data_IF_727585280868
#
_entry.id   IF_727585280868
#
_cell.length_a   1.000
_cell.length_b   1.000
_cell.length_c   1.000
_cell.angle_alpha   90.00
_cell.angle_beta   90.00
_cell.angle_gamma   90.00
#
_symmetry.space_group_name_H-M   'P 1'
#
loop_
_entity.id
_entity.type
_entity.pdbx_description
1 polymer ?
#
# COMPACT_ATOMS: atom_id res chain seq x y z
N UNK A 1 3.07 -55.38 -29.54
CA UNK A 1 4.40 -55.70 -29.44
C UNK A 1 4.83 -54.49 -30.99
N UNK A 2 6.44 -54.48 -30.39
CA UNK A 2 7.19 -53.26 -31.32
C UNK A 2 6.83 -51.79 -31.19
N UNK A 3 7.82 -51.59 -30.38
CA UNK A 3 7.94 -49.81 -29.94
C UNK A 3 8.88 -49.41 -30.69
N UNK A 4 8.87 -48.21 -31.23
CA UNK A 4 10.05 -47.04 -32.03
C UNK A 4 10.12 -45.76 -30.65
N UNK A 5 11.35 -45.83 -30.60
CA UNK A 5 11.99 -44.77 -29.54
C UNK A 5 12.45 -43.72 -30.29
N UNK A 6 11.87 -42.44 -30.57
CA UNK A 6 12.77 -41.37 -31.07
C UNK A 6 13.79 -40.53 -30.07
N UNK A 7 15.24 -40.58 -29.89
CA UNK A 7 15.83 -40.21 -28.99
C UNK A 7 16.44 -38.85 -29.53
N UNK A 8 16.65 -37.80 -28.60
CA UNK A 8 16.81 -36.25 -29.24
C UNK A 8 18.76 -36.23 -29.95
N UNK A 9 18.31 -34.86 -30.15
CA UNK A 9 19.77 -34.71 -31.14
C UNK A 9 20.86 -33.97 -30.58
N UNK A 10 22.05 -35.23 -30.34
CA UNK A 10 23.39 -34.33 -29.82
C UNK A 10 24.21 -33.43 -30.87
N UNK A 11 24.38 -32.45 -30.19
CA UNK A 11 25.71 -31.12 -31.07
C UNK A 11 26.86 -31.41 -30.41
N UNK A 12 27.86 -31.15 -30.84
CA UNK A 12 29.33 -31.11 -30.77
C UNK A 12 29.53 -30.65 -29.51
N UNK A 13 30.90 -31.26 -28.29
CA UNK A 13 31.87 -30.73 -28.30
C UNK A 13 33.13 -30.62 -28.67
N UNK A 14 33.86 -29.31 -28.70
CA UNK A 14 35.47 -29.41 -29.20
C UNK A 14 35.39 -27.86 -29.48
N UNK A 15 35.92 -27.53 -29.14
CA UNK A 15 37.52 -26.95 -28.48
C UNK A 15 37.76 -25.64 -27.73
N UNK A 16 38.82 -25.71 -26.99
CA UNK A 16 40.10 -24.61 -26.13
C UNK A 16 39.67 -23.67 -25.51
N UNK A 17 39.80 -22.95 -24.87
CA UNK A 17 41.02 -22.70 -23.62
C UNK A 17 41.38 -21.41 -24.63
N UNK A 18 41.57 -19.69 -23.34
CA UNK A 18 42.13 -19.40 -23.01
C UNK A 18 41.48 -18.31 -21.95
N UNK A 19 42.01 -18.03 -20.86
CA UNK A 19 42.14 -16.86 -20.06
C UNK A 19 43.62 -16.31 -19.58
N UNK A 20 43.60 -15.08 -19.71
CA UNK A 20 44.55 -14.59 -19.07
C UNK A 20 44.36 -13.85 -17.32
N UNK A 21 44.88 -14.27 -16.74
CA UNK A 21 44.83 -13.71 -14.87
C UNK A 21 46.21 -12.76 -15.70
N UNK A 22 45.69 -11.57 -14.89
CA UNK A 22 46.96 -10.46 -14.72
C UNK A 22 46.38 -10.31 -13.22
N UNK A 23 47.95 -10.47 -12.75
CA UNK A 23 48.23 -10.24 -11.57
C UNK A 23 49.91 -9.38 -11.77
N UNK A 24 49.96 -8.19 -11.36
CA UNK A 24 51.38 -7.71 -11.24
C UNK A 24 51.54 -6.56 -9.95
N UNK A 25 52.56 -6.88 -8.87
CA UNK A 25 52.32 -6.11 -7.76
C UNK A 25 53.83 -5.14 -7.87
N UNK A 26 54.08 -3.97 -7.13
CA UNK A 26 55.09 -3.29 -6.47
C UNK A 26 54.93 -2.21 -6.18
N UNK A 27 54.51 -1.47 -4.61
CA UNK A 27 55.71 -0.95 -3.88
C UNK A 27 55.80 0.50 -4.14
N UNK A 28 55.66 1.22 -3.50
CA UNK A 28 56.46 2.18 -2.43
C UNK A 28 57.65 2.87 -3.08
N UNK A 29 57.41 4.37 -2.70
CA UNK A 29 58.42 5.70 -2.75
C UNK A 29 57.88 6.53 -1.98
N UNK A 30 57.90 6.54 -0.54
CA UNK A 30 58.86 7.95 -0.30
C UNK A 30 58.90 9.55 -0.01
N UNK A 31 58.17 9.61 0.75
CA UNK A 31 59.00 10.85 1.77
C UNK A 31 59.33 11.74 0.95
N UNK A 32 58.64 13.29 1.37
CA UNK A 32 59.88 14.69 1.29
C UNK A 32 58.76 15.20 2.65
N UNK A 33 59.11 15.28 4.41
CA UNK A 33 59.16 16.59 5.29
C UNK A 33 59.51 17.47 4.95
N UNK A 34 58.89 18.94 5.09
CA UNK A 34 59.27 20.03 6.23
C UNK A 34 57.99 21.06 5.66
N UNK A 35 58.61 21.57 7.43
CA UNK A 35 58.15 22.86 8.00
C UNK A 35 56.67 23.24 8.34
N UNK A 36 56.67 23.16 9.67
CA UNK A 36 55.93 24.67 10.61
C UNK A 36 56.48 25.49 10.49
N UNK A 37 55.61 26.68 10.95
CA UNK A 37 56.00 27.53 12.19
C UNK A 37 54.51 27.94 12.21
N UNK A 38 54.02 29.01 13.03
CA UNK A 38 54.42 28.68 14.50
C UNK A 38 53.09 28.89 15.37
N UNK A 39 53.09 28.91 16.50
CA UNK A 39 51.96 28.62 17.76
C UNK A 39 51.73 30.67 18.28
N UNK A 40 50.77 31.07 17.97
CA UNK A 40 50.40 32.51 18.59
C UNK A 40 48.85 32.28 19.45
N UNK A 41 49.13 31.88 20.61
CA UNK A 41 49.01 32.31 21.56
C UNK A 41 47.21 32.17 22.04
N UNK A 42 46.92 30.94 22.76
CA UNK A 42 45.71 31.41 23.56
C UNK A 42 45.21 32.27 24.25
N UNK A 43 43.81 31.90 23.54
CA UNK A 43 42.22 32.29 24.44
C UNK A 43 41.51 32.07 24.97
N UNK A 44 41.53 31.11 26.18
CA UNK A 44 40.56 30.41 26.63
C UNK A 44 39.13 31.27 26.77
N UNK A 45 37.66 30.91 25.96
CA UNK A 45 36.77 31.12 26.40
C UNK A 45 35.62 29.87 26.00
N UNK A 46 35.60 28.82 26.91
CA UNK A 46 34.45 28.00 26.89
C UNK A 46 33.26 28.97 27.34
N UNK A 47 32.43 28.77 26.32
CA UNK A 47 30.83 29.10 27.18
C UNK A 47 29.90 28.61 26.13
N UNK A 48 29.22 27.54 25.98
CA UNK A 48 28.38 26.99 25.60
C UNK A 48 27.62 27.34 24.20
N UNK A 49 26.95 26.19 24.11
CA UNK A 49 25.93 25.36 23.28
C UNK A 49 25.60 26.25 22.11
N UNK A 50 25.97 25.23 21.02
CA UNK A 50 25.25 25.46 19.77
C UNK A 50 25.23 24.96 18.89
N UNK A 51 25.30 23.20 19.80
CA UNK A 51 25.27 21.84 19.21
C UNK A 51 23.53 21.51 19.13
N UNK A 52 22.81 22.31 19.12
CA UNK A 52 21.59 22.20 19.00
C UNK A 52 19.99 22.93 18.03
N UNK A 53 21.43 23.25 17.06
CA UNK A 53 20.66 23.48 16.22
C UNK A 53 21.10 23.49 14.50
N UNK A 54 21.88 22.04 14.64
CA UNK A 54 21.35 21.08 13.37
C UNK A 54 19.67 20.84 13.70
N UNK A 55 18.84 21.19 12.86
CA UNK A 55 17.35 20.68 12.47
C UNK A 55 17.48 19.93 11.95
N UNK A 56 17.46 18.12 12.81
CA UNK A 56 17.31 17.70 11.75
C UNK A 56 16.20 17.73 11.39
N UNK A 57 15.93 18.01 9.46
CA UNK A 57 15.33 18.53 8.99
C UNK A 57 13.88 17.20 9.05
N UNK A 58 12.84 17.99 9.77
CA UNK A 58 11.50 16.83 10.09
C UNK A 58 10.79 16.33 9.15
N UNK A 59 11.35 16.31 8.03
CA UNK A 59 10.80 15.73 6.84
C UNK A 59 11.51 14.99 6.48
N UNK A 60 12.86 14.23 7.30
CA UNK A 60 13.47 13.41 6.50
C UNK A 60 13.42 11.93 7.32
N UNK A 61 12.84 11.77 8.66
CA UNK A 61 12.80 10.94 9.57
C UNK A 61 11.91 10.13 9.20
N UNK A 62 10.58 9.82 8.47
CA UNK A 62 9.41 9.04 7.73
C UNK A 62 10.65 7.79 6.53
N UNK A 63 11.42 9.13 5.78
CA UNK A 63 11.98 8.79 4.54
C UNK A 63 13.12 8.13 5.00
N UNK A 64 13.97 7.83 5.82
CA UNK A 64 15.31 6.99 6.47
C UNK A 64 14.42 5.64 7.13
N UNK A 65 13.22 5.40 7.74
CA UNK A 65 13.09 4.40 8.02
C UNK A 65 11.84 3.60 6.56
N UNK A 66 12.54 3.29 5.29
CA UNK A 66 11.98 2.34 4.15
C UNK A 66 11.68 1.17 4.75
N UNK A 67 12.65 0.36 5.34
CA UNK A 67 12.16 -0.81 5.48
C UNK A 67 11.29 -1.37 6.93
N UNK A 68 10.76 -0.59 7.41
CA UNK A 68 9.64 -0.32 8.15
C UNK A 68 7.90 -0.71 7.23
N UNK A 69 7.94 -0.24 6.19
CA UNK A 69 7.01 0.10 5.57
C UNK A 69 6.60 -0.65 4.39
N UNK A 70 8.07 -0.94 3.55
CA UNK A 70 8.49 -1.60 2.28
C UNK A 70 8.94 -2.70 1.82
N UNK A 71 8.70 -4.25 2.44
CA UNK A 71 9.08 -4.98 2.80
C UNK A 71 9.47 -5.45 1.76
N UNK A 72 10.68 -7.18 1.71
CA UNK A 72 11.18 -7.75 0.61
C UNK A 72 10.40 -8.70 -0.52
N UNK A 73 9.32 -8.76 0.08
CA UNK A 73 8.64 -9.09 -1.14
C UNK A 73 7.56 -8.45 -2.08
N UNK A 74 8.32 -6.66 -2.35
CA UNK A 74 7.70 -5.90 -3.15
C UNK A 74 8.81 -6.30 -4.49
N UNK A 75 8.99 -6.30 -5.39
CA UNK A 75 9.53 -5.89 -6.59
C UNK A 75 10.20 -4.35 -6.35
N UNK A 76 11.64 -4.59 -6.85
CA UNK A 76 12.27 -3.34 -7.08
C UNK A 76 11.51 -2.09 -7.79
N UNK A 77 11.47 -2.40 -8.77
CA UNK A 77 10.64 -1.25 -9.64
C UNK A 77 9.55 -0.84 -8.80
N UNK A 78 8.66 -1.49 -7.78
CA UNK A 78 7.53 -1.12 -7.29
C UNK A 78 7.84 -0.48 -6.11
N UNK A 79 9.16 -0.77 -5.69
CA UNK A 79 9.76 0.03 -4.48
C UNK A 79 10.43 0.94 -4.42
N UNK A 80 10.39 1.37 -5.85
CA UNK A 80 10.86 2.49 -5.89
C UNK A 80 9.97 3.83 -6.16
N UNK A 81 8.82 3.10 -7.06
CA UNK A 81 7.33 3.94 -7.06
C UNK A 81 6.79 4.18 -5.84
N UNK A 82 6.93 2.94 -4.82
CA UNK A 82 6.10 3.33 -3.49
C UNK A 82 6.86 4.52 -2.51
N UNK A 83 8.58 4.71 -2.83
CA UNK A 83 9.44 5.85 -1.98
C UNK A 83 9.01 6.98 -2.54
N UNK A 84 8.84 6.77 -3.87
CA UNK A 84 8.22 8.04 -4.65
C UNK A 84 6.46 9.03 -4.46
N UNK A 85 5.93 8.17 -4.17
CA UNK A 85 4.86 8.37 -3.82
C UNK A 85 4.78 8.65 -2.06
N UNK A 86 5.45 8.41 -1.54
CA UNK A 86 5.62 8.45 -0.08
C UNK A 86 6.78 10.19 0.38
N UNK A 87 7.38 9.92 -0.54
CA UNK A 87 8.43 11.14 -0.86
C UNK A 87 7.20 12.74 -0.75
N UNK A 88 6.22 12.58 -2.11
CA UNK A 88 5.73 13.05 -2.55
C UNK A 88 4.87 14.66 -1.70
N UNK A 89 5.27 15.88 -2.04
CA UNK A 89 4.85 16.56 -1.20
C UNK A 89 3.22 16.49 -0.61
N UNK A 90 2.87 16.89 0.17
CA UNK A 90 1.12 16.77 0.85
C UNK A 90 0.67 18.15 0.38
N UNK A 91 -0.22 17.45 -0.94
CA UNK A 91 -0.98 18.58 -1.49
C UNK A 91 -2.73 18.68 -0.99
N UNK A 92 -2.86 19.71 -1.57
CA UNK A 92 -5.00 20.11 -1.16
C UNK A 92 -5.67 18.35 -1.55
N UNK A 93 -5.14 17.97 -2.26
CA UNK A 93 -5.51 16.95 -2.53
C UNK A 93 -5.94 15.97 -1.89
N UNK A 94 -4.61 15.65 -0.49
CA UNK A 94 -4.73 14.77 0.05
C UNK A 94 -5.40 14.91 1.12
N UNK A 95 -6.57 14.66 1.22
CA UNK A 95 -7.87 14.65 1.91
C UNK A 95 -8.18 13.95 2.74
N UNK A 96 -8.82 14.17 4.47
CA UNK A 96 -8.90 12.49 5.46
C UNK A 96 -10.09 11.88 4.55
N UNK A 97 -10.05 10.49 4.79
CA UNK A 97 -11.22 10.09 4.39
C UNK A 97 -11.67 8.87 4.95
N UNK A 98 -11.93 7.91 4.33
CA UNK A 98 -11.96 6.26 4.90
C UNK A 98 -11.44 5.53 3.66
N UNK A 99 -11.14 4.77 4.06
CA UNK A 99 -10.76 3.42 2.76
C UNK A 99 -11.79 1.96 2.89
N UNK A 100 -11.81 1.63 2.39
CA UNK A 100 -13.20 0.66 2.55
C UNK A 100 -12.20 -0.26 1.46
N UNK A 101 -12.87 -1.77 1.46
CA UNK A 101 -12.77 -2.61 0.78
C UNK A 101 -14.28 -3.37 0.51
N UNK A 102 -14.42 -4.01 -0.57
CA UNK A 102 -15.56 -4.65 -1.60
C UNK A 102 -15.19 -6.14 -1.67
N UNK A 103 -15.75 -6.82 -1.88
CA UNK A 103 -16.04 -8.73 -2.05
C UNK A 103 -16.88 -8.15 -3.59
N UNK A 104 -16.58 -8.93 -4.37
CA UNK A 104 -17.64 -9.00 -5.27
C UNK A 104 -17.70 -10.82 -4.78
N UNK A 105 -19.43 -10.79 -4.98
CA UNK A 105 -19.97 -11.98 -4.47
C UNK A 105 -20.39 -12.66 -5.91
N UNK A 106 -21.35 -11.46 -6.36
CA UNK A 106 -21.68 -12.02 -8.40
C UNK A 106 -21.00 -10.97 -9.19
N UNK A 107 -20.06 -11.81 -9.98
CA UNK A 107 -19.18 -10.69 -10.47
C UNK A 107 -18.96 -11.55 -11.93
N UNK A 108 -19.35 -10.93 -13.13
CA UNK A 108 -19.71 -11.09 -14.24
C UNK A 108 -19.26 -11.98 -15.15
N UNK A 109 -17.70 -12.67 -15.18
CA UNK A 109 -16.52 -13.64 -15.82
C UNK A 109 -16.32 -14.32 -15.12
N UNK A 110 -15.86 -15.03 -13.55
CA UNK A 110 -15.08 -15.38 -12.34
C UNK A 110 -16.08 -15.94 -11.93
N UNK A 111 -15.19 -17.34 -11.79
CA UNK A 111 -15.80 -18.53 -10.46
C UNK A 111 -14.91 -17.80 -9.38
N UNK A 112 -15.72 -17.97 -8.18
CA UNK A 112 -15.47 -17.49 -6.81
C UNK A 112 -14.71 -18.76 -6.15
N UNK A 113 -15.06 -20.09 -6.57
CA UNK A 113 -14.07 -21.32 -6.07
C UNK A 113 -13.29 -21.42 -5.96
N UNK A 114 -12.06 -21.14 -6.28
CA UNK A 114 -10.68 -20.70 -6.35
C UNK A 114 -10.11 -19.36 -6.37
N UNK A 115 -10.61 -18.70 -6.31
CA UNK A 115 -10.34 -17.04 -6.25
C UNK A 115 -11.36 -16.10 -5.27
N UNK A 116 -11.09 -15.25 -4.49
CA UNK A 116 -11.59 -14.22 -4.09
C UNK A 116 -11.10 -12.79 -5.25
N UNK A 117 -12.05 -12.16 -5.12
CA UNK A 117 -11.59 -10.09 -5.54
C UNK A 117 -12.54 -9.49 -4.70
N UNK A 118 -11.23 -8.27 -4.23
CA UNK A 118 -11.24 -7.61 -3.77
C UNK A 118 -10.99 -6.49 -4.17
N UNK A 119 -12.05 -5.74 -4.16
CA UNK A 119 -11.77 -3.78 -4.86
C UNK A 119 -11.01 -3.26 -2.82
N UNK A 120 -10.32 -2.13 -3.38
CA UNK A 120 -9.83 -1.52 -2.65
C UNK A 120 -10.36 -0.13 -2.70
N UNK A 121 -10.82 1.04 -2.05
CA UNK A 121 -11.01 2.55 -2.37
C UNK A 121 -11.31 2.93 -1.55
N UNK A 122 -11.00 4.46 -1.66
CA UNK A 122 -11.36 5.39 -0.70
C UNK A 122 -12.66 6.28 -0.73
N UNK A 123 -13.26 7.30 0.13
CA UNK A 123 -14.33 8.32 0.18
C UNK A 123 -14.37 8.86 1.23
N UNK A 124 -14.73 10.21 1.34
CA UNK A 124 -15.12 11.56 2.48
C UNK A 124 -16.63 10.76 2.84
N UNK A 125 -17.11 10.15 2.27
CA UNK A 125 -18.32 9.45 2.62
C UNK A 125 -18.55 8.11 1.90
N UNK A 126 -17.95 7.08 3.06
CA UNK A 126 -18.63 5.53 2.08
C UNK A 126 -19.96 5.28 1.61
N UNK A 127 -21.08 5.42 2.65
CA UNK A 127 -21.95 5.51 2.27
C UNK A 127 -22.57 5.95 0.91
N UNK A 128 -22.61 7.01 0.68
CA UNK A 128 -22.81 7.67 -0.23
C UNK A 128 -22.17 7.77 -1.76
N UNK A 129 -20.80 6.96 -2.00
CA UNK A 129 -19.84 6.26 -2.61
C UNK A 129 -20.66 4.98 -3.21
N UNK A 130 -21.11 4.09 -2.23
CA UNK A 130 -21.70 2.80 -2.34
C UNK A 130 -22.87 3.14 -2.62
N UNK A 131 -23.89 3.82 -2.74
CA UNK A 131 -24.83 4.03 -3.41
C UNK A 131 -24.40 4.63 -5.37
N UNK A 132 -23.66 5.37 -5.44
CA UNK A 132 -23.01 6.10 -6.96
C UNK A 132 -22.81 4.73 -7.43
N UNK A 133 -21.62 4.01 -6.89
CA UNK A 133 -21.09 2.63 -7.32
C UNK A 133 -22.09 1.49 -7.60
N UNK A 134 -23.04 1.11 -6.86
CA UNK A 134 -24.13 0.28 -7.24
C UNK A 134 -25.00 1.13 -8.62
N UNK A 135 -25.51 2.08 -8.74
CA UNK A 135 -25.82 2.66 -9.59
C UNK A 135 -25.21 2.92 -11.21
N UNK A 136 -24.05 3.15 -10.92
CA UNK A 136 -23.34 3.06 -12.19
C UNK A 136 -22.83 2.27 -12.77
N UNK A 137 -22.70 0.72 -11.93
CA UNK A 137 -22.20 -0.21 -12.54
C UNK A 137 -22.83 -1.65 -12.14
N UNK A 138 -24.11 -1.43 -11.56
CA UNK A 138 -25.12 -2.65 -11.89
C UNK A 138 -24.40 -3.66 -11.14
N UNK A 139 -23.65 -3.43 -10.16
CA UNK A 139 -23.34 -4.94 -9.35
C UNK A 139 -23.76 -4.19 -8.13
N UNK A 140 -24.38 -5.26 -6.99
CA UNK A 140 -24.10 -4.97 -5.44
C UNK A 140 -22.73 -5.48 -5.05
N UNK A 141 -22.18 -4.22 -4.44
CA UNK A 141 -20.95 -4.51 -3.74
C UNK A 141 -20.98 -4.88 -2.53
N UNK A 142 -20.51 -5.97 -1.95
CA UNK A 142 -20.54 -6.29 -0.55
C UNK A 142 -19.55 -5.83 -0.13
N UNK A 143 -19.68 -4.63 0.99
CA UNK A 143 -19.20 -4.19 2.36
C UNK A 143 -18.38 -5.00 3.02
N UNK A 144 -16.85 -5.37 3.03
CA UNK A 144 -15.91 -5.90 3.88
C UNK A 144 -15.79 -5.78 4.98
N UNK A 145 -15.22 -4.61 4.93
CA UNK A 145 -14.74 -3.44 6.07
C UNK A 145 -14.57 -1.82 5.67
N UNK A 146 -14.97 -1.10 6.50
CA UNK A 146 -14.44 0.67 6.38
C UNK A 146 -13.79 0.94 7.46
N UNK A 147 -12.90 1.81 7.10
CA UNK A 147 -11.54 2.19 8.36
C UNK A 147 -11.09 3.75 7.89
N UNK A 148 -11.24 4.28 9.19
CA UNK A 148 -11.74 4.30 10.18
C UNK A 148 -13.12 3.21 10.46
N UNK A 149 -13.24 2.80 11.63
CA UNK A 149 -14.87 2.37 12.18
C UNK A 149 -15.11 3.38 12.12
N UNK A 150 -16.38 3.35 11.71
CA UNK A 150 -17.64 4.78 12.05
C UNK A 150 -18.04 4.36 13.81
N UNK A 151 -17.65 5.98 14.21
CA UNK A 151 -18.27 5.41 15.81
C UNK A 151 -19.68 5.15 15.61
N UNK A 152 -19.75 3.52 15.78
CA UNK A 152 -21.51 3.43 16.40
C UNK A 152 -21.82 4.01 17.46
N UNK A 153 -22.85 5.11 17.27
CA UNK A 153 -23.50 6.06 18.29
C UNK A 153 -24.39 4.46 18.61
N UNK A 154 -24.07 4.05 19.56
CA UNK A 154 -24.88 2.61 21.00
C UNK A 154 -26.10 3.30 20.48
N UNK A 155 -27.26 3.24 19.80
CA UNK A 155 -28.16 2.78 19.70
C UNK A 155 -28.21 1.15 19.11
N UNK A 156 -28.81 0.68 20.50
CA UNK A 156 -29.22 -0.86 19.70
C UNK A 156 -30.24 -1.49 18.87
N UNK A 157 -29.87 -1.89 17.44
CA UNK A 157 -30.58 -2.92 17.02
C UNK A 157 -29.63 -2.53 15.59
N UNK A 158 -29.05 -4.59 15.63
CA UNK A 158 -28.93 -4.35 14.42
C UNK A 158 -30.26 -4.51 13.36
N UNK A 159 -29.59 -3.36 12.41
CA UNK A 159 -29.87 -3.07 10.96
C UNK A 159 -29.32 -3.61 9.74
N UNK A 160 -29.45 -4.75 9.60
CA UNK A 160 -28.68 -5.28 8.14
C UNK A 160 -28.92 -3.99 7.41
N UNK A 161 -27.81 -4.14 6.50
CA UNK A 161 -27.30 -2.81 5.38
C UNK A 161 -28.54 -3.14 4.15
N UNK A 162 -29.90 -3.04 4.71
CA UNK A 162 -30.93 -2.23 3.65
C UNK A 162 -31.00 -1.22 3.05
N UNK A 163 -30.69 -1.04 2.04
CA UNK A 163 -30.67 -0.17 0.97
C UNK A 163 -32.24 0.63 0.85
N UNK A 164 -32.76 1.83 1.26
CA UNK A 164 -34.05 2.12 1.44
C UNK A 164 -34.23 2.48 -0.33
N UNK A 165 -35.34 1.85 -0.69
CA UNK A 165 -36.16 1.89 -1.86
C UNK A 165 -37.16 2.94 -1.44
N UNK A 166 -37.42 4.26 -2.26
CA UNK A 166 -37.98 5.31 -2.33
C UNK A 166 -38.92 5.40 -1.23
N UNK A 167 -38.74 7.02 -0.23
CA UNK A 167 -39.59 8.03 -0.17
C UNK A 167 -39.15 9.02 0.38
N UNK A 168 -39.71 10.17 -0.79
CA UNK A 168 -39.40 11.87 0.12
C UNK A 168 -39.83 11.90 1.44
N UNK A 169 -39.19 12.74 2.13
CA UNK A 169 -39.76 13.37 3.04
C UNK A 169 -38.86 14.49 3.28
N UNK A 170 -39.35 15.57 2.81
CA UNK A 170 -38.96 17.31 3.43
C UNK A 170 -38.64 17.25 4.93
N UNK A 171 -37.23 17.00 5.46
CA UNK A 171 -37.23 17.94 6.88
C UNK A 171 -36.37 18.63 7.41
N UNK A 172 -36.43 20.29 6.84
CA UNK A 172 -35.84 20.78 7.48
C UNK A 172 -35.14 20.67 8.90
N UNK A 173 -34.70 20.61 8.91
CA UNK A 173 -33.91 20.52 10.93
C UNK A 173 -32.57 20.83 10.86
N UNK A 174 -32.52 22.26 11.94
CA UNK A 174 -31.07 23.08 12.19
C UNK A 174 -31.21 22.57 13.48
N UNK A 175 -30.67 21.31 13.69
CA UNK A 175 -30.47 20.72 14.91
C UNK A 175 -28.76 20.79 15.35
N UNK A 176 -28.09 22.15 16.36
CA UNK A 176 -27.00 22.35 16.51
C UNK A 176 -27.05 21.43 17.82
N UNK A 177 -26.41 20.02 17.40
CA UNK A 177 -26.01 18.83 18.78
C UNK A 177 -24.37 18.29 18.25
N UNK A 178 -23.73 19.35 19.31
CA UNK A 178 -22.62 19.30 19.63
C UNK A 178 -22.07 17.79 20.33
N UNK A 179 -22.63 17.29 19.67
CA UNK A 179 -22.16 15.64 19.58
C UNK A 179 -20.54 15.44 19.31
N UNK A 180 -19.63 15.74 20.04
CA UNK A 180 -18.18 15.40 19.81
C UNK A 180 -17.59 14.16 19.36
N UNK A 181 -18.16 13.56 18.65
CA UNK A 181 -18.34 12.22 17.94
C UNK A 181 -16.53 12.91 17.21
N UNK A 182 -15.67 13.10 17.32
CA UNK A 182 -14.52 13.00 16.51
C UNK A 182 -14.38 11.94 15.24
N UNK A 183 -15.03 12.61 14.53
CA UNK A 183 -15.00 11.81 13.15
C UNK A 183 -13.28 11.38 13.12
N UNK A 184 -13.28 10.17 12.82
CA UNK A 184 -11.73 9.91 12.76
C UNK A 184 -11.79 9.22 11.00
N UNK A 185 -11.05 10.22 10.73
CA UNK A 185 -10.85 9.80 9.45
C UNK A 185 -9.25 9.40 9.31
N UNK A 186 -8.95 8.52 8.18
CA UNK A 186 -8.18 8.24 7.43
C UNK A 186 -7.48 9.52 6.69
N UNK A 187 -6.12 10.20 7.51
CA UNK A 187 -5.71 11.39 7.18
C UNK A 187 -5.01 10.92 5.63
N UNK A 188 -4.57 12.10 4.64
CA UNK A 188 -3.68 11.45 3.48
C UNK A 188 -4.36 10.20 2.51
N UNK A 189 -5.91 10.29 2.50
CA UNK A 189 -6.59 8.96 2.30
C UNK A 189 -6.47 8.47 0.87
N UNK A 190 -6.20 9.63 -0.61
CA UNK A 190 -5.78 9.23 -1.52
C UNK A 190 -4.38 8.77 -1.71
N UNK A 191 -3.38 9.35 -1.17
CA UNK A 191 -2.19 8.48 -0.57
C UNK A 191 -1.87 7.43 -0.36
N UNK A 192 -2.99 7.34 0.44
CA UNK A 192 -2.77 5.76 1.35
C UNK A 192 -3.50 4.94 0.53
N UNK A 193 -4.45 5.41 -0.22
CA UNK A 193 -5.16 4.43 -1.22
C UNK A 193 -4.03 3.74 -2.44
N UNK A 194 -3.25 5.04 -3.09
CA UNK A 194 -2.37 4.82 -3.95
C UNK A 194 -1.03 3.42 -3.45
N UNK A 195 -0.91 3.83 -1.95
CA UNK A 195 0.21 2.94 -1.74
C UNK A 195 -0.07 1.78 -1.39
N UNK A 196 -1.41 1.55 -1.12
CA UNK A 196 -2.31 0.27 -0.46
C UNK A 196 -2.16 -0.76 -2.49
N UNK A 197 -2.23 0.43 -3.17
CA UNK A 197 -3.02 -0.31 -4.51
C UNK A 197 -1.63 -0.67 -5.29
N UNK A 198 -0.20 -0.02 -4.98
CA UNK A 198 1.06 -0.21 -5.51
C UNK A 198 1.58 -1.95 -5.21
N UNK A 199 1.07 -2.00 -3.37
CA UNK A 199 1.85 -3.35 -2.82
C UNK A 199 1.16 -3.97 -3.04
N UNK A 200 -0.46 -4.11 -3.10
CA UNK A 200 -1.44 -5.33 -3.41
C UNK A 200 -0.97 -5.58 -5.14
N UNK A 201 -0.68 -5.03 -5.44
CA UNK A 201 -0.57 -5.32 -7.24
C UNK A 201 0.76 -5.98 -7.54
N UNK A 202 1.79 -5.60 -6.61
CA UNK A 202 3.09 -6.38 -6.18
C UNK A 202 2.66 -8.15 -5.99
N UNK A 203 1.55 -8.30 -5.18
CA UNK A 203 1.24 -9.82 -4.51
C UNK A 203 0.31 -10.41 -5.55
N UNK A 204 -0.79 -9.26 -5.96
CA UNK A 204 -1.89 -10.24 -6.84
C UNK A 204 -2.47 -9.55 -7.81
N UNK A 205 -2.74 -10.41 -9.07
CA UNK A 205 -3.29 -10.07 -10.30
C UNK A 205 -4.38 -9.07 -10.37
N UNK A 206 -4.38 -8.01 -10.79
CA UNK A 206 -5.43 -7.03 -11.13
C UNK A 206 -6.10 -7.95 -12.21
N UNK A 207 -7.56 -7.83 -11.25
CA UNK A 207 -8.43 -8.71 -12.13
C UNK A 207 -9.30 -8.25 -13.82
N UNK A 208 -8.90 -6.95 -13.41
CA UNK A 208 -8.76 -5.80 -14.93
C UNK A 208 -10.70 -6.12 -15.42
N UNK A 209 -11.69 -5.82 -14.58
CA UNK A 209 -12.94 -5.88 -15.15
C UNK A 209 -14.00 -5.64 -15.97
N UNK A 210 -14.31 -5.64 -17.57
CA UNK A 210 -14.49 -4.90 -18.46
C UNK A 210 -15.76 -4.90 -17.65
N UNK A 211 -16.75 -3.37 -17.51
CA UNK A 211 -18.12 -3.15 -16.62
C UNK A 211 -18.97 -3.17 -17.58
N UNK A 212 -20.14 -3.58 -18.18
CA UNK A 212 -20.88 -3.83 -19.19
C UNK A 212 -21.81 -2.85 -18.93
N UNK A 213 -22.10 -1.87 -17.57
CA UNK A 213 -23.05 -0.92 -17.53
C UNK A 213 -22.20 0.47 -17.40
N UNK A 214 -20.98 0.31 -16.86
CA UNK A 214 -20.06 1.93 -16.94
C UNK A 214 -19.50 2.17 -18.60
N UNK A 215 -19.56 0.60 -18.95
CA UNK A 215 -18.75 1.24 -20.28
C UNK A 215 -17.13 1.02 -19.96
N UNK A 216 -16.89 0.82 -18.59
CA UNK A 216 -14.83 1.09 -18.05
C UNK A 216 -14.44 -0.31 -17.88
N UNK A 217 -13.26 0.08 -17.92
CA UNK A 217 -12.02 -1.01 -16.76
C UNK A 217 -11.49 -0.92 -15.87
N UNK A 218 -12.62 -1.92 -14.56
CA UNK A 218 -12.33 -1.48 -13.10
C UNK A 218 -11.23 -2.48 -13.06
N UNK A 219 -10.05 -1.97 -12.80
CA UNK A 219 -8.74 -1.84 -12.74
C UNK A 219 -8.14 -2.52 -11.29
N UNK A 220 -9.66 -2.27 -10.78
CA UNK A 220 -8.72 -2.01 -8.92
C UNK A 220 -9.27 -2.98 -8.06
N UNK A 221 -10.08 -4.17 -8.67
CA UNK A 221 -9.63 -5.27 -8.85
C UNK A 221 -8.87 -6.30 -8.39
N UNK A 222 -8.57 -6.98 -7.32
CA UNK A 222 -7.46 -8.02 -6.89
C UNK A 222 -8.02 -9.00 -7.08
N UNK A 223 -7.39 -10.18 -7.54
CA UNK A 223 -7.66 -11.16 -7.52
C UNK A 223 -6.67 -12.21 -6.42
N UNK A 224 -7.63 -13.37 -5.56
CA UNK A 224 -6.78 -13.38 -4.81
C UNK A 224 -6.96 -15.02 -4.68
N UNK A 225 -5.97 -16.20 -4.82
CA UNK A 225 -6.05 -17.29 -4.43
C UNK A 225 -6.80 -17.61 -3.68
N UNK A 226 -7.67 -19.03 -3.49
CA UNK A 226 -8.47 -19.41 -2.49
C UNK A 226 -7.35 -20.38 -1.81
N UNK A 227 -6.61 -20.31 -0.86
CA UNK A 227 -5.69 -21.27 0.55
C UNK A 227 -7.02 -22.15 0.50
N UNK A 228 -6.27 -23.16 1.07
CA UNK A 228 -7.55 -24.17 1.85
C UNK A 228 -6.69 -24.34 3.43
N UNK A 229 -7.05 -25.00 3.75
CA UNK A 229 -7.38 -24.92 5.30
C UNK A 229 -6.76 -26.38 5.65
N UNK A 230 -5.74 -27.16 6.56
CA UNK A 230 -5.16 -28.55 6.65
C UNK A 230 -6.10 -29.71 6.64
N UNK A 231 -7.78 -29.26 6.78
CA UNK A 231 -8.74 -30.08 6.67
C UNK A 231 -9.63 -30.17 5.23
N UNK A 232 -9.15 -29.68 4.36
CA UNK A 232 -9.29 -29.68 3.01
C UNK A 232 -10.46 -28.51 2.29
N UNK A 233 -10.56 -27.70 3.70
CA UNK A 233 -11.94 -26.98 3.27
C UNK A 233 -11.06 -25.56 2.96
N UNK A 234 -11.99 -25.21 1.42
CA UNK A 234 -11.39 -23.68 0.95
C UNK A 234 -11.64 -22.43 2.28
N UNK A 235 -10.65 -21.58 2.48
CA UNK A 235 -11.04 -20.62 3.68
C UNK A 235 -11.66 -19.77 2.71
N UNK A 236 -12.55 -18.70 3.34
CA UNK A 236 -13.66 -17.96 3.40
C UNK A 236 -13.16 -16.68 3.00
N UNK A 237 -13.95 -15.76 1.93
CA UNK A 237 -13.35 -14.60 1.85
C UNK A 237 -13.25 -13.26 2.60
N UNK A 238 -14.00 -13.53 4.15
CA UNK A 238 -13.21 -12.96 5.18
C UNK A 238 -12.03 -12.99 5.94
N UNK A 239 -11.98 -14.44 5.94
CA UNK A 239 -10.52 -15.23 6.68
C UNK A 239 -9.62 -14.76 5.50
N UNK A 240 -9.65 -14.42 3.93
CA UNK A 240 -8.73 -14.05 3.29
C UNK A 240 -8.50 -12.13 3.07
N UNK A 241 -9.53 -11.61 3.36
CA UNK A 241 -9.28 -10.46 3.46
C UNK A 241 -8.82 -10.19 4.85
N UNK A 242 -8.79 -10.24 6.13
CA UNK A 242 -8.02 -10.44 7.17
C UNK A 242 -6.65 -10.98 7.34
N UNK A 243 -6.43 -11.97 6.39
CA UNK A 243 -4.93 -12.36 6.60
C UNK A 243 -3.94 -11.79 5.29
N UNK A 244 -4.45 -12.06 4.13
CA UNK A 244 -3.82 -11.20 2.62
C UNK A 244 -4.18 -9.57 2.64
N UNK A 245 -5.23 -9.30 2.60
CA UNK A 245 -5.84 -7.49 2.21
C UNK A 245 -5.67 -6.77 3.59
N UNK A 246 -5.60 -6.93 4.62
CA UNK A 246 -6.06 -5.96 5.64
C UNK A 246 -4.89 -6.03 5.91
N UNK A 247 -4.05 -6.46 6.36
CA UNK A 247 -2.73 -6.19 6.57
C UNK A 247 -1.79 -5.09 6.27
N UNK A 248 -1.94 -5.16 4.64
CA UNK A 248 -1.36 -3.79 4.29
C UNK A 248 -2.19 -3.11 4.11
N UNK A 249 -3.39 -3.12 4.47
CA UNK A 249 -4.58 -1.88 4.34
C UNK A 249 -4.13 -0.93 5.26
N UNK A 250 -3.91 -1.79 7.10
CA UNK A 250 -3.75 -1.25 8.24
C UNK A 250 -2.33 -0.66 7.80
N UNK A 251 -1.13 -1.53 7.33
CA UNK A 251 0.09 -0.73 7.45
C UNK A 251 0.13 0.60 6.90
N UNK A 252 -0.56 0.88 5.35
CA UNK A 252 -0.24 2.22 5.05
C UNK A 252 -1.19 3.06 5.84
N UNK A 253 -2.30 2.86 6.40
CA UNK A 253 -3.08 3.86 6.86
C UNK A 253 -2.17 4.07 8.43
N UNK A 254 -1.70 3.26 8.97
CA UNK A 254 -0.50 3.58 10.20
C UNK A 254 0.62 4.76 9.87
N UNK A 255 0.96 4.03 8.19
CA UNK A 255 1.88 5.04 7.31
C UNK A 255 1.42 6.85 7.13
N UNK A 256 -0.05 6.54 6.94
CA UNK A 256 -0.36 7.85 6.79
C UNK A 256 -0.77 8.78 8.23
N UNK A 257 -1.30 7.89 9.27
CA UNK A 257 -1.07 8.87 10.69
C UNK A 257 0.14 9.50 10.88
N UNK A 258 1.20 8.39 11.05
CA UNK A 258 2.65 8.80 11.27
C UNK A 258 2.61 10.04 10.53
N UNK A 259 3.09 9.73 8.94
CA UNK A 259 3.25 10.94 8.34
C UNK A 259 2.68 12.49 8.43
N UNK A 260 1.38 12.16 9.00
CA UNK A 260 0.41 13.55 9.63
C UNK A 260 1.32 14.20 10.33
N UNK A 261 1.10 13.38 11.55
CA UNK A 261 2.11 13.76 12.83
C UNK A 261 3.47 14.27 12.85
N UNK A 262 4.37 13.38 12.14
CA UNK A 262 5.70 14.11 11.88
C UNK A 262 5.57 15.52 11.63
N UNK A 263 4.62 15.80 11.13
CA UNK A 263 4.72 17.21 9.98
C UNK A 263 3.70 18.59 10.90
N UNK A 264 3.54 17.88 12.05
CA UNK A 264 2.51 18.66 13.06
C UNK A 264 3.42 19.50 14.13
#
# INVERSE_FOLDING_TARGET
>A
MKATVEQPAQMDLQQLEDTPVFHDPDLTRQNEEDALPTLEKMTLHEHHTDVAKEMVKESDIIHDCWQLWIGNHIAPNRKALIRQVMKDPVSARDKAGYIYGFLLEEGPRVSQAEHAYFKIGRAENPQRRMYQLTRACNFIPKVVEVIPKFSEKTSAQDREWIIPANGDVDTDDKDDDSSNAIETKCPMSHRVERLIHLELASQYQRAGFKCDACGSTHREWFRVDRRRHPNGEPMTDQELWDSDIRPIVLKWIQFGVVATALRS
#
